data_IF_882792413944
#
_entry.id   IF_882792413944
#
_cell.length_a   1.000
_cell.length_b   1.000
_cell.length_c   1.000
_cell.angle_alpha   90.00
_cell.angle_beta   90.00
_cell.angle_gamma   90.00
#
_symmetry.space_group_name_H-M   'P 1'
#
loop_
_entity.id
_entity.type
_entity.pdbx_description
1 polymer ?
#
# COMPACT_ATOMS: atom_id res chain seq x y z
N UNK A 1 25.94 -5.40 17.07
CA UNK A 1 24.34 -5.93 16.27
C UNK A 1 23.42 -4.53 16.47
N UNK A 2 23.53 -3.62 15.23
CA UNK A 2 22.31 -2.98 15.16
C UNK A 2 20.75 -3.22 15.93
N UNK A 3 20.47 -2.64 16.39
CA UNK A 3 19.12 -2.94 17.35
C UNK A 3 18.50 -2.20 16.39
N UNK A 4 17.30 -3.56 15.54
CA UNK A 4 16.47 -3.25 14.48
C UNK A 4 15.19 -2.44 15.05
N UNK A 5 15.55 -1.42 15.25
CA UNK A 5 14.52 -0.22 15.77
C UNK A 5 13.05 0.00 15.19
N UNK A 6 13.14 -0.44 13.51
CA UNK A 6 11.60 0.03 12.75
C UNK A 6 11.41 -1.34 12.03
N UNK A 7 10.21 -1.31 11.66
CA UNK A 7 9.38 -2.18 11.41
C UNK A 7 8.21 -1.33 9.82
N UNK A 8 8.03 -2.38 9.06
CA UNK A 8 7.34 -0.96 7.94
C UNK A 8 6.09 -2.61 7.55
N UNK A 9 4.90 -1.64 7.38
CA UNK A 9 3.64 -2.52 6.77
C UNK A 9 3.79 -1.81 5.03
N UNK A 10 3.75 -2.89 4.29
CA UNK A 10 3.10 -2.81 3.09
C UNK A 10 1.92 -3.23 2.16
N UNK A 11 1.15 -2.15 1.82
CA UNK A 11 -0.13 -2.62 1.60
C UNK A 11 -0.61 -2.20 0.33
N UNK A 12 -0.63 -2.86 -0.70
CA UNK A 12 -1.05 -3.42 -1.93
C UNK A 12 -2.40 -2.02 -2.09
N UNK A 13 -2.59 -1.27 -3.15
CA UNK A 13 -3.77 -0.12 -3.01
C UNK A 13 -4.51 -0.81 -4.75
N UNK A 14 -3.22 -1.00 -5.50
CA UNK A 14 -3.97 -1.60 -6.61
C UNK A 14 -3.30 -3.07 -6.93
N UNK A 15 -3.56 -3.88 -6.37
CA UNK A 15 -2.88 -5.52 -7.48
C UNK A 15 -3.25 -4.91 -8.79
N UNK A 16 -2.26 -5.49 -9.80
CA UNK A 16 -2.77 -5.33 -11.22
C UNK A 16 -4.20 -5.91 -11.32
N UNK A 17 -4.94 -4.83 -12.13
CA UNK A 17 -6.49 -5.26 -12.36
C UNK A 17 -6.51 -6.73 -13.64
N UNK A 18 -4.93 -7.46 -13.80
CA UNK A 18 -4.93 -8.60 -13.93
C UNK A 18 -4.91 -9.99 -12.79
N UNK A 19 -4.02 -9.20 -12.09
CA UNK A 19 -3.66 -10.35 -10.52
C UNK A 19 -5.19 -10.62 -10.16
N UNK A 20 -6.02 -9.04 -9.89
CA UNK A 20 -6.91 -9.27 -9.25
C UNK A 20 -8.13 -10.40 -10.34
N UNK A 21 -7.83 -9.92 -11.91
CA UNK A 21 -8.70 -11.00 -12.56
C UNK A 21 -7.88 -12.51 -12.71
N UNK A 22 -6.94 -12.29 -11.95
CA UNK A 22 -6.26 -14.48 -12.22
C UNK A 22 -6.34 -14.76 -10.84
N UNK A 23 -7.21 -13.65 -9.76
CA UNK A 23 -7.18 -14.11 -8.98
C UNK A 23 -8.56 -14.90 -8.09
N UNK A 24 -9.86 -14.21 -8.77
CA UNK A 24 -11.19 -14.38 -9.00
C UNK A 24 -11.63 -15.32 -9.90
N UNK A 25 -11.91 -16.66 -9.84
CA UNK A 25 -11.68 -17.53 -11.19
C UNK A 25 -13.78 -17.34 -11.55
N UNK A 26 -13.52 -15.99 -12.33
CA UNK A 26 -15.29 -15.56 -12.60
C UNK A 26 -14.96 -16.54 -14.31
N UNK A 27 -16.14 -17.51 -14.10
CA UNK A 27 -16.62 -18.25 -15.08
C UNK A 27 -17.09 -17.04 -16.16
N UNK A 28 -16.55 -17.05 -17.23
CA UNK A 28 -16.29 -16.44 -18.44
C UNK A 28 -16.99 -15.02 -18.37
N UNK A 29 -16.85 -14.34 -17.98
CA UNK A 29 -16.89 -12.68 -18.14
C UNK A 29 -16.42 -11.79 -19.01
N UNK A 30 -16.98 -10.91 -19.88
CA UNK A 30 -16.55 -10.43 -20.30
C UNK A 30 -15.79 -9.40 -19.50
N UNK A 31 -15.01 -8.74 -20.32
CA UNK A 31 -13.99 -8.30 -19.74
C UNK A 31 -14.32 -6.77 -18.98
N UNK A 32 -15.65 -6.17 -19.71
CA UNK A 32 -16.80 -5.12 -19.36
C UNK A 32 -17.63 -5.46 -18.36
N UNK A 33 -17.96 -6.90 -18.24
CA UNK A 33 -18.67 -7.45 -17.13
C UNK A 33 -17.80 -7.43 -15.58
N UNK A 34 -16.64 -7.91 -15.88
CA UNK A 34 -15.55 -7.96 -14.77
C UNK A 34 -15.33 -6.81 -13.95
N UNK A 35 -15.01 -5.48 -15.19
CA UNK A 35 -14.64 -3.83 -14.91
C UNK A 35 -16.18 -3.48 -13.80
N UNK A 36 -17.22 -4.05 -14.25
CA UNK A 36 -18.53 -3.34 -13.74
C UNK A 36 -18.51 -4.27 -12.03
N UNK A 37 -18.43 -5.10 -12.32
CA UNK A 37 -18.04 -5.69 -10.56
C UNK A 37 -16.70 -5.28 -9.91
N UNK A 38 -15.78 -4.96 -10.24
CA UNK A 38 -14.49 -4.67 -9.82
C UNK A 38 -14.53 -3.31 -9.41
N UNK A 39 -15.42 -2.52 -10.17
CA UNK A 39 -14.69 -1.11 -9.83
C UNK A 39 -15.76 -0.98 -8.26
N UNK A 40 -16.94 -1.36 -8.04
CA UNK A 40 -17.67 -1.18 -6.50
C UNK A 40 -16.85 -1.83 -5.53
N UNK A 41 -16.20 -2.76 -5.96
CA UNK A 41 -15.18 -3.61 -4.94
C UNK A 41 -14.05 -3.08 -4.90
N UNK A 42 -13.37 -2.09 -5.68
CA UNK A 42 -12.19 -1.69 -5.81
C UNK A 42 -12.42 -0.14 -4.64
N UNK A 43 -13.85 0.59 -4.85
CA UNK A 43 -14.17 1.56 -4.23
C UNK A 43 -14.31 1.14 -2.80
N UNK A 44 -14.45 -0.17 -2.39
CA UNK A 44 -14.75 -0.41 -1.04
C UNK A 44 -13.72 -0.27 -0.27
N UNK A 45 -12.53 -1.36 -1.23
CA UNK A 45 -11.03 -1.75 -0.98
C UNK A 45 -10.32 -0.24 -0.70
N UNK A 46 -10.60 0.56 -1.31
CA UNK A 46 -9.74 1.73 -1.09
C UNK A 46 -10.52 2.83 0.24
N UNK A 47 -12.01 2.77 0.37
CA UNK A 47 -12.27 3.39 1.59
C UNK A 47 -11.69 2.54 3.05
N UNK A 48 -11.57 1.14 2.57
CA UNK A 48 -11.14 0.18 3.73
C UNK A 48 -9.45 0.64 3.98
N UNK A 49 -8.18 0.92 3.06
CA UNK A 49 -7.37 1.03 3.03
C UNK A 49 -6.85 2.44 3.79
N UNK A 50 -7.94 3.72 3.36
CA UNK A 50 -8.02 4.84 3.60
C UNK A 50 -7.93 4.82 5.33
N UNK A 51 -9.27 4.02 5.43
CA UNK A 51 -9.53 3.82 7.06
C UNK A 51 -7.90 3.77 8.30
N UNK A 52 -7.58 2.52 7.66
CA UNK A 52 -6.32 1.52 8.61
C UNK A 52 -5.21 2.64 8.26
N UNK A 53 -5.20 3.31 7.15
CA UNK A 53 -3.49 4.14 7.06
C UNK A 53 -4.15 5.25 8.51
N UNK A 54 -5.25 5.68 8.11
CA UNK A 54 -5.55 6.71 8.75
C UNK A 54 -4.99 6.60 10.35
N UNK A 55 -5.95 5.29 10.83
CA UNK A 55 -6.15 4.65 12.25
C UNK A 55 -4.49 4.76 11.99
N UNK A 56 -3.62 3.88 11.79
CA UNK A 56 -2.47 3.61 12.05
C UNK A 56 -1.30 4.78 11.97
N UNK A 57 -2.19 6.20 11.31
CA UNK A 57 -1.39 7.46 11.29
C UNK A 57 -1.67 7.87 12.98
N UNK A 58 -2.67 7.85 13.24
CA UNK A 58 -3.13 8.30 14.54
C UNK A 58 -2.23 7.82 15.70
N UNK A 59 -1.79 6.43 15.41
CA UNK A 59 -1.36 5.93 16.23
C UNK A 59 0.69 5.42 15.78
N UNK A 60 0.76 7.03 14.94
CA UNK A 60 2.22 7.17 15.11
C UNK A 60 2.67 6.37 14.00
N UNK A 61 2.16 5.39 13.34
CA UNK A 61 2.50 5.23 11.58
C UNK A 61 2.80 6.04 10.84
N UNK A 62 4.39 6.22 9.96
CA UNK A 62 4.32 7.17 8.78
C UNK A 62 4.75 6.53 7.47
N UNK A 63 3.69 7.03 6.57
CA UNK A 63 3.62 6.95 5.26
C UNK A 63 5.47 7.32 5.03
N UNK A 64 6.13 6.10 3.88
CA UNK A 64 7.26 7.16 3.71
C UNK A 64 7.65 6.66 2.11
N UNK A 65 6.68 5.93 1.89
CA UNK A 65 6.39 5.63 0.12
C UNK A 65 5.61 5.24 -0.35
N UNK A 66 6.04 4.80 -1.62
CA UNK A 66 4.98 3.70 -2.75
C UNK A 66 6.14 2.97 -3.34
N UNK A 67 6.82 1.41 -2.55
CA UNK A 67 7.64 1.09 -3.55
C UNK A 67 7.57 0.50 -4.86
N UNK A 68 5.99 0.14 -4.92
CA UNK A 68 5.50 -0.04 -6.18
C UNK A 68 4.49 1.35 -6.33
N UNK A 69 4.41 1.53 -7.78
CA UNK A 69 3.40 2.75 -7.69
C UNK A 69 2.24 2.56 -7.32
N UNK A 70 1.66 1.32 -7.00
CA UNK A 70 0.63 1.37 -6.75
C UNK A 70 0.39 1.05 -5.67
N UNK A 71 1.65 1.13 -4.39
CA UNK A 71 1.39 0.15 -2.93
C UNK A 71 1.75 1.44 -1.93
N UNK A 72 1.35 1.07 -0.66
CA UNK A 72 1.74 2.36 0.20
C UNK A 72 2.65 1.31 0.95
N UNK A 73 3.59 1.99 1.67
CA UNK A 73 4.96 1.49 2.80
C UNK A 73 4.21 2.67 3.97
N UNK A 74 4.12 2.23 4.77
CA UNK A 74 4.02 2.60 6.21
C UNK A 74 5.16 2.20 7.07
N UNK A 75 6.39 3.35 7.87
CA UNK A 75 6.85 2.49 8.38
C UNK A 75 6.63 3.07 10.38
N UNK A 76 7.67 2.54 11.19
CA UNK A 76 7.33 2.98 12.56
C UNK A 76 8.81 2.25 13.25
N UNK A 77 9.08 3.30 14.22
CA UNK A 77 10.56 3.15 14.90
C UNK A 77 9.80 2.13 15.89
N UNK A 78 9.84 0.70 16.05
CA UNK A 78 9.66 -0.36 17.10
C UNK A 78 9.99 -1.59 16.19
N UNK A 79 9.69 -2.46 17.43
CA UNK A 79 10.26 -3.77 16.76
C UNK A 79 8.86 -4.75 16.69
N UNK A 80 9.63 -5.29 15.27
CA UNK A 80 8.47 -6.59 14.63
C UNK A 80 7.18 -7.09 16.00
N UNK A 81 7.74 -7.39 16.61
CA UNK A 81 7.13 -8.28 17.92
C UNK A 81 5.88 -7.65 18.38
N UNK A 82 6.47 -6.39 18.96
CA UNK A 82 5.96 -4.71 19.62
C UNK A 82 4.93 -4.34 18.45
N UNK A 83 5.36 -4.36 17.19
CA UNK A 83 4.04 -3.93 15.90
C UNK A 83 2.99 -4.22 16.25
N UNK A 84 3.40 -6.17 16.11
CA UNK A 84 2.27 -6.87 15.40
C UNK A 84 1.38 -6.70 16.68
N UNK A 85 2.10 -6.81 18.10
CA UNK A 85 0.95 -7.02 19.21
C UNK A 85 0.27 -5.55 19.29
N UNK A 86 1.11 -4.33 19.28
CA UNK A 86 0.28 -3.23 19.43
C UNK A 86 -1.18 -3.47 17.92
N UNK A 87 -1.07 -3.43 16.85
CA UNK A 87 -2.03 -3.39 15.77
C UNK A 87 -2.93 -4.10 16.21
N UNK A 88 -2.74 -5.85 17.17
CA UNK A 88 -3.98 -6.66 17.43
C UNK A 88 -4.55 -5.60 18.85
N UNK A 89 -3.41 -4.69 19.49
CA UNK A 89 -4.44 -3.97 20.54
C UNK A 89 -5.35 -2.84 19.73
N UNK A 90 -4.98 -2.29 19.11
CA UNK A 90 -5.67 -1.89 17.99
C UNK A 90 -6.81 -2.05 16.94
N UNK A 91 -7.21 -3.31 17.12
CA UNK A 91 -8.21 -4.73 16.44
C UNK A 91 -7.88 -4.12 15.10
N UNK A 92 -6.69 -3.57 14.48
CA UNK A 92 -6.50 -3.27 13.33
C UNK A 92 -5.68 -4.57 12.15
N UNK A 93 -5.41 -5.56 13.35
CA UNK A 93 -4.42 -6.37 12.87
C UNK A 93 -4.67 -7.28 11.66
N UNK A 94 -6.48 -7.69 12.04
CA UNK A 94 -6.69 -8.59 10.30
C UNK A 94 -6.93 -7.71 9.65
N UNK A 95 -7.34 -6.56 9.57
CA UNK A 95 -7.53 -5.40 8.40
C UNK A 95 -6.36 -5.16 7.66
N UNK A 96 -5.20 -5.22 7.93
CA UNK A 96 -3.74 -4.54 8.04
C UNK A 96 -3.33 -6.05 6.38
N UNK A 97 -3.54 -7.33 7.60
CA UNK A 97 -2.85 -8.61 7.20
C UNK A 97 -3.90 -8.58 6.08
N UNK A 98 -5.18 -8.70 6.00
CA UNK A 98 -5.73 -8.95 4.47
C UNK A 98 -5.80 -7.57 3.32
N UNK A 99 -5.30 -6.27 3.64
CA UNK A 99 -4.59 -5.28 2.49
C UNK A 99 -3.35 -5.81 2.72
N UNK A 100 -2.51 -6.01 2.99
CA UNK A 100 -0.89 -6.84 3.00
C UNK A 100 -1.42 -7.92 1.62
N UNK A 101 0.03 -7.83 1.16
CA UNK A 101 -0.07 -8.43 -0.04
C UNK A 101 -0.10 -10.13 0.44
N UNK A 102 -1.07 -10.88 -0.29
CA UNK A 102 -0.42 -12.39 -0.12
C UNK A 102 0.78 -12.81 -0.79
N UNK A 103 1.64 -12.16 -1.46
CA UNK A 103 2.26 -12.84 -2.62
C UNK A 103 3.54 -12.21 -1.67
N UNK A 104 3.71 -11.54 -0.17
CA UNK A 104 4.53 -11.45 0.36
C UNK A 104 5.15 -12.29 1.35
N UNK A 105 5.21 -13.36 0.92
CA UNK A 105 5.93 -14.68 1.77
C UNK A 105 4.79 -14.68 2.57
N UNK A 106 3.77 -14.62 2.91
CA UNK A 106 2.76 -14.11 3.98
C UNK A 106 3.25 -13.01 5.38
N UNK A 107 4.30 -12.14 5.26
CA UNK A 107 4.69 -11.24 6.21
C UNK A 107 3.94 -9.76 5.87
N UNK A 108 3.15 -9.57 6.61
CA UNK A 108 2.48 -8.12 6.50
C UNK A 108 3.46 -7.10 7.24
N UNK A 109 4.43 -7.66 8.34
CA UNK A 109 5.34 -6.97 8.65
C UNK A 109 6.56 -7.01 8.39
N UNK A 110 7.42 -6.42 8.02
CA UNK A 110 8.94 -6.37 7.69
C UNK A 110 9.32 -5.72 8.38
N UNK A 111 11.22 -6.33 8.47
CA UNK A 111 11.74 -5.89 9.38
C UNK A 111 12.82 -4.74 8.60
N UNK A 112 13.01 -5.15 7.74
CA UNK A 112 13.94 -3.99 6.93
C UNK A 112 12.81 -3.48 5.39
N UNK A 113 13.39 -2.54 4.94
CA UNK A 113 12.33 -2.16 3.72
C UNK A 113 12.25 -3.17 2.59
N UNK A 114 11.27 -3.28 2.16
CA UNK A 114 10.81 -4.66 1.35
C UNK A 114 11.54 -4.75 0.13
N UNK A 115 12.18 -3.67 -0.43
CA UNK A 115 12.76 -3.40 -1.64
C UNK A 115 14.03 -3.03 -1.48
N UNK A 116 14.88 -3.42 -0.19
CA UNK A 116 16.19 -2.37 0.28
C UNK A 116 16.17 -1.17 -0.14
N UNK A 117 17.39 -0.53 0.13
CA UNK A 117 17.54 0.86 0.61
C UNK A 117 16.58 1.42 -0.50
N UNK A 118 15.82 2.48 0.94
CA UNK A 118 14.45 3.59 0.31
C UNK A 118 15.67 4.59 -1.11
N UNK A 119 14.76 4.37 -2.36
CA UNK A 119 15.03 5.15 -3.34
C UNK A 119 14.58 6.86 -2.36
N UNK A 120 15.79 7.46 -2.63
CA UNK A 120 15.05 8.76 -2.11
C UNK A 120 13.87 9.55 -2.76
N UNK A 121 12.78 10.18 -2.48
CA UNK A 121 11.71 10.67 -3.52
C UNK A 121 12.18 11.54 -4.78
N UNK A 122 11.91 10.41 -5.68
CA UNK A 122 12.54 11.39 -7.08
C UNK A 122 11.90 12.72 -6.93
N UNK A 123 13.29 13.31 -7.21
CA UNK A 123 12.15 15.34 -7.00
C UNK A 123 12.13 15.38 -8.53
N UNK A 124 10.11 15.78 -8.24
CA UNK A 124 9.69 16.10 -8.88
C UNK A 124 9.68 17.17 -9.86
N UNK A 125 9.78 16.73 -11.09
CA UNK A 125 10.45 17.22 -12.56
C UNK A 125 9.32 18.32 -12.34
N UNK A 126 10.08 19.34 -12.35
CA UNK A 126 9.50 20.50 -12.62
C UNK A 126 8.65 20.58 -13.78
N UNK A 127 7.17 20.62 -13.96
CA UNK A 127 6.35 20.36 -14.96
C UNK A 127 6.91 21.98 -16.20
N UNK A 128 7.50 21.87 -16.75
CA UNK A 128 7.69 23.39 -17.81
C UNK A 128 6.56 23.79 -17.91
N UNK A 129 5.56 24.77 -17.87
CA UNK A 129 4.53 25.22 -17.93
C UNK A 129 4.77 25.33 -20.14
N UNK A 130 3.73 24.53 -20.98
CA UNK A 130 3.74 25.06 -22.04
C UNK A 130 4.05 26.26 -22.43
N UNK A 131 4.41 27.38 -23.55
CA UNK A 131 4.87 28.40 -23.87
C UNK A 131 3.25 28.76 -23.93
N UNK A 132 2.92 29.90 -23.23
CA UNK A 132 1.75 30.49 -23.53
C UNK A 132 2.02 31.60 -25.21
N UNK A 133 1.07 30.55 -25.83
CA UNK A 133 1.40 31.40 -27.70
C UNK A 133 1.21 33.09 -27.89
N UNK A 134 1.35 33.42 -27.26
CA UNK A 134 1.28 35.27 -27.12
C UNK A 134 2.65 35.94 -27.33
N UNK A 135 3.55 36.05 -28.19
CA UNK A 135 4.02 37.11 -28.65
C UNK A 135 4.74 36.54 -30.13
N UNK A 136 3.58 37.22 -31.28
CA UNK A 136 4.03 37.60 -32.51
C UNK A 136 4.15 39.25 -32.58
#
# INVERSE_FOLDING_TARGET
MATQTRTYVLIHVFGTARDELDRHPLDRKTFTGWLREYTPFAQKRWAEIANVVDMMAEHGWHMVGSPYDCDLLLERDMARGDAEQELRRLEVWDRVRDLASPDDDGQSLWAEHPEGRTQPPRRRRRVRRPPTREED
#
